data_IF_193648168082
#
_entry.id   IF_193648168082
#
_cell.length_a   1.000
_cell.length_b   1.000
_cell.length_c   1.000
_cell.angle_alpha   90.00
_cell.angle_beta   90.00
_cell.angle_gamma   90.00
#
_symmetry.space_group_name_H-M   'P 1'
#
loop_
_entity.id
_entity.type
_entity.pdbx_description
1 polymer ?
#
# COMPACT_ATOMS: atom_id res chain seq x y z
N UNK A 1 11.96 25.13 -21.57
CA UNK A 1 11.24 23.79 -20.86
C UNK A 1 10.18 24.43 -19.43
N UNK A 2 9.22 24.15 -18.83
CA UNK A 2 8.93 24.43 -17.87
C UNK A 2 8.61 22.97 -16.96
N UNK A 3 9.95 22.82 -15.72
CA UNK A 3 9.45 21.06 -15.89
C UNK A 3 8.84 21.38 -14.48
N UNK A 4 7.74 21.30 -14.62
CA UNK A 4 6.32 21.31 -13.47
C UNK A 4 6.71 20.51 -12.69
N UNK A 5 7.50 20.77 -10.99
CA UNK A 5 7.80 20.22 -10.05
C UNK A 5 6.86 20.13 -9.30
N UNK A 6 6.68 18.23 -10.14
CA UNK A 6 5.94 17.43 -9.44
C UNK A 6 5.85 17.01 -8.16
N UNK A 7 6.43 17.49 -7.21
CA UNK A 7 6.02 17.19 -5.77
C UNK A 7 4.47 16.99 -5.65
N UNK A 8 3.67 16.04 -6.37
CA UNK A 8 2.88 15.50 -6.48
C UNK A 8 2.77 13.86 -6.01
N UNK A 9 2.84 14.34 -4.42
CA UNK A 9 2.33 13.41 -3.37
C UNK A 9 2.98 12.63 -3.25
N UNK A 10 3.04 12.49 -1.74
CA UNK A 10 3.96 11.27 -0.62
C UNK A 10 3.92 9.77 -1.37
N UNK A 11 5.12 9.28 -1.35
CA UNK A 11 5.67 8.13 -1.99
C UNK A 11 4.64 6.89 -2.17
N UNK A 12 3.43 6.96 -1.40
CA UNK A 12 1.98 5.87 -1.44
C UNK A 12 1.30 5.84 -2.78
N UNK A 13 1.79 7.68 -3.99
CA UNK A 13 0.71 7.14 -5.09
C UNK A 13 0.79 5.94 -6.25
N UNK A 14 1.87 5.58 -5.74
CA UNK A 14 2.01 3.85 -6.78
C UNK A 14 2.25 2.77 -5.92
N UNK A 15 1.88 2.65 -4.64
CA UNK A 15 1.75 1.12 -4.30
C UNK A 15 0.47 0.96 -4.17
N UNK A 16 0.45 -0.40 -4.23
CA UNK A 16 -0.84 -1.15 -4.82
C UNK A 16 -2.01 -1.28 -3.38
N UNK A 17 -2.54 -1.04 -3.14
CA UNK A 17 -3.73 -1.52 -1.95
C UNK A 17 -4.30 -2.66 -1.94
N UNK A 18 -4.12 -3.49 -2.89
CA UNK A 18 -4.15 -4.95 -3.23
C UNK A 18 -3.22 -5.83 -2.40
N UNK A 19 -1.56 -5.31 -3.29
CA UNK A 19 -0.54 -5.97 -2.60
C UNK A 19 -0.29 -5.45 -1.04
N UNK A 20 -0.82 -4.49 -0.71
CA UNK A 20 -0.98 -4.18 0.90
C UNK A 20 -1.53 -4.86 1.57
N UNK A 21 -2.84 -4.92 1.31
CA UNK A 21 -3.86 -5.82 1.74
C UNK A 21 -3.16 -7.35 2.38
N UNK A 22 -2.45 -8.23 0.87
CA UNK A 22 -1.73 -9.38 0.64
C UNK A 22 -0.62 -9.68 1.84
N UNK A 23 -0.28 -8.23 2.08
CA UNK A 23 0.97 -8.46 3.04
C UNK A 23 0.37 -8.18 4.20
N UNK A 24 -0.42 -7.65 4.46
CA UNK A 24 -1.19 -7.51 6.01
C UNK A 24 -1.81 -8.89 6.58
N UNK A 25 -2.84 -9.83 5.36
CA UNK A 25 -2.79 -10.85 5.39
C UNK A 25 -2.04 -11.90 6.02
N UNK A 26 -0.37 -11.73 5.22
CA UNK A 26 0.68 -12.76 5.02
C UNK A 26 1.38 -12.18 6.75
N UNK A 27 1.66 -11.15 6.77
CA UNK A 27 2.29 -10.76 8.40
C UNK A 27 1.40 -11.20 9.90
N UNK A 28 -0.59 -11.19 9.39
CA UNK A 28 -0.97 -11.77 10.76
C UNK A 28 -1.02 -13.20 10.33
N UNK A 29 -1.11 -14.15 9.75
CA UNK A 29 -0.78 -15.02 9.32
C UNK A 29 0.20 -15.61 9.78
N UNK A 30 1.80 -15.15 10.05
CA UNK A 30 3.00 -15.64 9.88
C UNK A 30 3.38 -15.37 11.54
N UNK A 31 2.19 -14.62 12.46
CA UNK A 31 2.14 -13.84 13.60
C UNK A 31 3.54 -12.97 13.61
N UNK A 32 3.84 -11.95 12.36
CA UNK A 32 4.47 -11.14 12.46
C UNK A 32 3.91 -9.49 13.28
N UNK A 33 5.03 -8.70 13.60
CA UNK A 33 4.38 -7.67 14.17
C UNK A 33 3.68 -6.72 13.35
N UNK A 34 2.53 -5.84 13.53
CA UNK A 34 1.91 -5.08 12.90
C UNK A 34 3.49 -3.76 12.40
N UNK A 35 3.68 -3.56 10.82
CA UNK A 35 4.66 -2.73 10.31
C UNK A 35 3.72 -2.51 9.32
N UNK A 36 2.98 -1.22 9.48
CA UNK A 36 2.37 -0.43 8.11
C UNK A 36 3.69 0.04 7.32
N UNK A 37 5.07 0.50 7.77
CA UNK A 37 6.11 0.56 6.89
C UNK A 37 6.54 -0.26 6.31
N UNK A 38 6.19 -1.32 6.20
CA UNK A 38 6.51 -2.54 4.90
C UNK A 38 5.74 -2.16 3.61
N UNK A 39 4.74 -1.59 3.92
CA UNK A 39 3.81 -0.89 2.64
C UNK A 39 4.67 -0.23 1.89
N UNK A 40 5.67 0.55 2.35
CA UNK A 40 6.44 1.58 1.17
C UNK A 40 7.52 0.32 0.51
N UNK A 41 8.02 -0.87 0.97
CA UNK A 41 8.76 -1.48 0.58
C UNK A 41 8.19 -2.41 -0.68
N UNK A 42 6.78 -2.26 -0.68
CA UNK A 42 5.95 -3.00 -1.77
C UNK A 42 6.48 -2.18 -3.47
N UNK A 43 6.57 -2.85 -4.04
CA UNK A 43 6.64 -2.25 -5.72
C UNK A 43 5.88 -1.52 -6.29
N UNK A 44 5.79 -0.43 -6.46
CA UNK A 44 4.90 0.38 -7.89
C UNK A 44 3.96 -0.84 -8.38
N UNK A 45 2.84 -0.55 -8.47
CA UNK A 45 1.57 -1.27 -8.99
C UNK A 45 1.80 -0.50 -10.47
N UNK A 46 2.19 -1.60 -11.25
CA UNK A 46 1.59 -1.68 -12.52
C UNK A 46 0.68 -1.37 -13.25
N UNK A 47 -0.57 -1.58 -12.40
CA UNK A 47 -2.59 -1.48 -12.71
C UNK A 47 -2.22 -0.22 -12.69
N UNK A 48 -2.92 0.11 -14.25
CA UNK A 48 -3.62 1.76 -14.41
C UNK A 48 -4.06 2.34 -13.04
N UNK A 49 -4.01 3.42 -13.08
CA UNK A 49 -4.40 4.14 -11.99
C UNK A 49 -5.90 3.82 -11.42
N UNK A 50 -5.58 3.22 -9.90
CA UNK A 50 -6.91 2.73 -9.51
C UNK A 50 -7.35 3.96 -7.97
N UNK A 51 -8.46 4.34 -7.94
CA UNK A 51 -8.62 5.64 -6.97
C UNK A 51 -8.15 5.25 -6.24
N UNK A 52 -7.38 5.85 -5.21
CA UNK A 52 -6.51 5.59 -4.44
C UNK A 52 -7.08 5.02 -3.10
N UNK A 53 -6.75 3.95 -3.27
CA UNK A 53 -7.26 3.16 -1.56
C UNK A 53 -6.06 3.23 -0.96
N UNK A 54 -6.04 4.13 0.19
CA UNK A 54 -4.69 3.71 1.15
C UNK A 54 -4.35 2.99 1.32
N UNK A 55 -3.09 2.72 0.64
CA UNK A 55 -2.19 1.27 1.22
C UNK A 55 -2.23 0.91 2.62
N UNK A 56 -1.94 1.54 3.43
CA UNK A 56 -2.05 1.73 4.74
C UNK A 56 -3.14 1.01 5.32
N UNK A 57 -4.40 1.72 4.67
CA UNK A 57 -5.34 1.45 5.35
C UNK A 57 -5.94 -0.33 4.66
N UNK A 58 -5.47 -0.38 3.43
CA UNK A 58 -5.45 -1.30 3.12
C UNK A 58 -4.83 -2.82 3.73
N UNK A 59 -3.55 -2.56 4.15
CA UNK A 59 -2.35 -3.16 5.15
C UNK A 59 -3.75 -3.80 6.29
N UNK A 60 -3.66 -2.41 7.14
CA UNK A 60 -4.44 -2.44 8.28
C UNK A 60 -6.24 -3.48 8.11
N UNK A 61 -6.47 -3.67 7.28
CA UNK A 61 -7.75 -4.25 7.04
C UNK A 61 -6.99 -5.65 6.80
N UNK A 62 -6.18 -6.00 6.11
CA UNK A 62 -5.69 -7.20 6.17
C UNK A 62 -5.34 -7.96 7.42
N UNK A 63 -4.42 -7.08 7.80
CA UNK A 63 -3.87 -7.58 9.20
C UNK A 63 -4.58 -8.01 10.59
N UNK A 64 -5.80 -6.73 10.49
CA UNK A 64 -6.91 -7.11 11.27
C UNK A 64 -7.92 -8.20 11.24
N UNK A 65 -7.83 -8.63 9.69
CA UNK A 65 -8.70 -9.98 9.39
C UNK A 65 -10.43 -9.21 8.75
N UNK A 66 -9.87 -8.23 8.03
CA UNK A 66 -10.85 -7.59 7.87
C UNK A 66 -11.14 -8.32 6.04
N UNK A 67 -12.57 -7.52 5.25
CA UNK A 67 -12.18 -8.17 4.06
C UNK A 67 -12.61 -6.95 3.04
N UNK A 68 -11.77 -6.54 1.71
CA UNK A 68 -11.46 -5.37 1.23
C UNK A 68 -13.16 -4.85 0.18
#
# INVERSE_FOLDING_TARGET
MKSIESFQGSGQRHVCAGCAYHLGVSDRENNRKYDPGAVNSLPASQAAPQRHKNAYAAYDLGFKGGSL
#
